data_IF_097080625188
#
_entry.id   IF_097080625188
#
_cell.length_a   1.000
_cell.length_b   1.000
_cell.length_c   1.000
_cell.angle_alpha   90.00
_cell.angle_beta   90.00
_cell.angle_gamma   90.00
#
_symmetry.space_group_name_H-M   'P 1'
#
loop_
_entity.id
_entity.type
_entity.pdbx_description
1 polymer ?
#
# COMPACT_ATOMS: atom_id res chain seq x y z
N UNK A 1 64.13 69.38 5.96
CA UNK A 1 64.08 67.96 6.63
C UNK A 1 62.64 68.04 6.94
N UNK A 2 61.55 68.80 7.03
CA UNK A 2 59.65 68.50 7.56
C UNK A 2 59.41 68.74 6.29
N UNK A 3 59.96 68.78 4.84
CA UNK A 3 59.35 68.68 3.74
C UNK A 3 58.98 67.47 3.32
N UNK A 4 60.05 66.65 3.18
CA UNK A 4 59.66 64.96 3.32
C UNK A 4 58.69 64.16 4.40
N UNK A 5 58.82 64.71 5.40
CA UNK A 5 58.13 64.25 5.97
C UNK A 5 56.62 64.41 6.36
N UNK A 6 55.80 65.43 5.35
CA UNK A 6 55.01 65.88 5.09
C UNK A 6 54.57 65.06 3.86
N UNK A 7 55.60 64.93 2.54
CA UNK A 7 55.03 64.28 1.45
C UNK A 7 54.94 62.50 1.97
N UNK A 8 55.58 62.41 3.00
CA UNK A 8 55.52 60.65 3.26
C UNK A 8 54.36 60.21 4.39
N UNK A 9 53.67 60.96 4.98
CA UNK A 9 52.23 61.53 5.56
C UNK A 9 51.24 61.41 4.27
N UNK A 10 51.24 62.54 3.71
CA UNK A 10 50.42 62.59 2.79
C UNK A 10 50.29 61.22 1.49
N UNK A 11 51.57 60.72 1.50
CA UNK A 11 51.36 59.15 0.41
C UNK A 11 50.86 58.44 1.34
N UNK A 12 51.50 58.08 2.63
CA UNK A 12 50.50 57.49 3.45
C UNK A 12 48.94 57.43 3.67
N UNK A 13 48.58 58.57 3.93
CA UNK A 13 46.82 59.13 3.88
C UNK A 13 46.25 58.21 2.59
N UNK A 14 47.31 58.44 1.49
CA UNK A 14 46.51 58.51 0.13
C UNK A 14 46.29 56.76 -0.09
N UNK A 15 47.49 56.26 0.29
CA UNK A 15 47.51 54.45 0.40
C UNK A 15 46.38 54.51 1.03
N UNK A 16 45.93 54.53 2.29
CA UNK A 16 44.78 54.31 3.29
C UNK A 16 43.73 54.78 2.76
N UNK A 17 43.16 55.87 2.28
CA UNK A 17 42.10 55.53 1.51
C UNK A 17 41.70 54.82 0.40
N UNK A 18 42.47 54.56 -0.29
CA UNK A 18 42.93 53.68 -1.77
C UNK A 18 42.33 52.39 -1.45
N UNK A 19 43.23 51.84 0.03
CA UNK A 19 42.38 50.85 0.53
C UNK A 19 41.08 50.37 0.89
N UNK A 20 40.99 51.43 1.46
CA UNK A 20 39.79 51.72 2.59
C UNK A 20 38.30 51.49 1.11
N UNK A 21 38.66 51.97 -0.30
CA UNK A 21 37.87 52.21 -1.28
C UNK A 21 38.08 50.63 -1.84
N UNK A 22 39.20 50.28 -2.19
CA UNK A 22 39.06 48.81 -2.84
C UNK A 22 38.42 47.80 -2.00
N UNK A 23 38.54 47.86 -0.79
CA UNK A 23 37.61 47.06 0.29
C UNK A 23 36.60 47.50 0.31
N UNK A 24 35.76 48.40 0.01
CA UNK A 24 34.49 48.66 -0.03
C UNK A 24 33.58 47.94 -1.16
N UNK A 25 34.88 48.44 -2.75
CA UNK A 25 33.81 47.91 -3.83
C UNK A 25 34.20 46.37 -3.60
N UNK A 26 35.19 45.16 -2.85
CA UNK A 26 34.87 44.00 -2.71
C UNK A 26 33.90 43.88 -1.98
N UNK A 27 33.77 44.45 -0.80
CA UNK A 27 32.46 43.82 0.04
C UNK A 27 31.25 44.04 -0.44
N UNK A 28 31.05 45.40 -1.25
CA UNK A 28 29.65 45.67 -2.21
C UNK A 28 29.35 44.21 -2.96
N UNK A 29 31.03 43.84 -3.88
CA UNK A 29 30.75 43.18 -4.70
C UNK A 29 29.90 41.49 -4.34
N UNK A 30 30.50 41.21 -2.99
CA UNK A 30 30.35 40.28 -2.23
C UNK A 30 28.84 39.78 -1.68
N UNK A 31 28.32 41.58 -1.15
CA UNK A 31 26.92 41.75 -1.11
C UNK A 31 26.14 41.05 -1.76
N UNK A 32 26.12 41.79 -3.05
CA UNK A 32 25.72 41.59 -4.50
C UNK A 32 25.69 40.29 -4.44
N UNK A 33 26.84 39.21 -4.81
CA UNK A 33 26.56 38.08 -5.11
C UNK A 33 25.54 37.13 -4.42
N UNK A 34 26.05 37.48 -2.81
CA UNK A 34 24.96 36.77 -1.73
C UNK A 34 23.74 36.91 -1.86
N UNK A 35 23.20 38.04 -2.82
CA UNK A 35 21.57 38.96 -2.86
C UNK A 35 21.10 37.79 -4.22
N UNK A 36 22.38 37.73 -5.44
CA UNK A 36 22.01 37.23 -6.33
C UNK A 36 21.94 35.85 -6.40
N UNK A 37 22.68 34.97 -5.31
CA UNK A 37 23.18 33.67 -4.95
C UNK A 37 21.49 33.67 -4.02
N UNK A 38 21.08 34.35 -3.54
CA UNK A 38 19.73 33.86 -2.88
C UNK A 38 18.38 33.88 -3.57
N UNK A 39 18.46 34.75 -4.50
CA UNK A 39 17.62 35.34 -5.28
C UNK A 39 17.44 34.11 -6.86
N UNK A 40 18.23 33.45 -6.58
CA UNK A 40 18.66 32.40 -8.09
C UNK A 40 18.19 31.22 -7.14
N UNK A 41 18.24 30.79 -5.86
CA UNK A 41 17.97 29.99 -5.07
C UNK A 41 16.34 29.73 -4.65
N UNK A 42 15.76 30.87 -4.00
CA UNK A 42 14.21 31.22 -4.66
C UNK A 42 13.72 30.83 -5.98
N UNK A 43 14.20 31.25 -6.49
CA UNK A 43 13.47 31.04 -8.18
C UNK A 43 13.15 29.61 -8.63
N UNK A 44 14.90 28.61 -8.16
CA UNK A 44 14.71 26.95 -8.41
C UNK A 44 14.06 26.37 -7.85
N UNK A 45 14.07 26.95 -5.68
CA UNK A 45 12.63 26.97 -5.10
C UNK A 45 11.40 26.67 -5.62
N UNK A 46 10.59 27.92 -6.35
CA UNK A 46 9.48 28.26 -6.63
C UNK A 46 9.40 27.76 -7.81
N UNK A 47 10.45 27.37 -8.56
CA UNK A 47 10.72 26.14 -10.32
C UNK A 47 10.25 25.04 -9.74
N UNK A 48 10.76 24.59 -8.60
CA UNK A 48 10.54 23.21 -8.05
C UNK A 48 9.17 23.08 -7.52
N UNK A 49 8.50 23.74 -6.50
CA UNK A 49 7.37 23.93 -6.06
C UNK A 49 6.19 24.27 -7.58
N UNK A 50 6.18 24.67 -8.27
CA UNK A 50 5.64 24.81 -9.66
C UNK A 50 5.70 23.64 -10.37
N UNK A 51 6.86 23.03 -10.27
CA UNK A 51 7.10 21.82 -11.14
C UNK A 51 6.39 20.55 -10.16
N UNK A 52 6.53 20.59 -8.96
CA UNK A 52 5.23 19.79 -8.20
C UNK A 52 4.33 20.24 -8.40
N UNK A 53 3.32 21.26 -9.00
CA UNK A 53 1.94 21.66 -8.95
C UNK A 53 1.48 21.27 -10.40
N UNK A 54 2.77 20.81 -11.25
CA UNK A 54 2.25 19.82 -12.45
C UNK A 54 2.04 18.86 -11.87
N UNK A 55 0.56 18.20 -11.51
CA UNK A 55 -0.61 17.31 -11.19
C UNK A 55 0.08 15.66 -12.01
N UNK A 56 1.28 15.50 -12.00
CA UNK A 56 1.68 14.25 -12.25
C UNK A 56 0.90 13.34 -11.49
N UNK A 57 0.53 12.29 -11.80
CA UNK A 57 0.12 11.70 -10.32
C UNK A 57 1.39 10.58 -10.05
N UNK A 58 1.56 10.66 -8.86
CA UNK A 58 2.55 9.74 -8.37
C UNK A 58 2.04 8.29 -8.32
N UNK A 59 2.97 7.51 -9.50
CA UNK A 59 3.16 6.32 -9.69
C UNK A 59 3.19 5.60 -8.23
N UNK A 60 2.13 4.78 -7.80
CA UNK A 60 2.38 4.05 -6.34
C UNK A 60 2.54 2.25 -6.30
N UNK A 61 1.71 2.14 -7.67
CA UNK A 61 1.91 0.41 -7.70
C UNK A 61 1.94 0.08 -9.55
N UNK A 62 3.29 -0.12 -9.65
CA UNK A 62 3.30 -0.69 -10.94
C UNK A 62 3.52 -2.53 -11.58
N UNK A 63 2.13 -3.11 -11.75
CA UNK A 63 2.39 -4.36 -12.51
C UNK A 63 2.91 -4.52 -13.65
N UNK A 64 3.28 -5.19 -13.89
CA UNK A 64 4.33 -5.18 -15.51
C UNK A 64 4.69 -6.72 -15.68
N UNK A 65 3.84 -7.52 -16.74
CA UNK A 65 3.82 -8.81 -17.49
C UNK A 65 3.82 -10.00 -16.44
N UNK A 66 2.86 -9.85 -15.71
CA UNK A 66 2.97 -10.58 -14.27
C UNK A 66 2.13 -11.93 -15.29
N UNK A 67 3.07 -13.39 -15.09
CA UNK A 67 2.75 -14.45 -15.14
C UNK A 67 2.73 -14.88 -14.02
N UNK A 68 1.52 -16.05 -13.27
CA UNK A 68 1.50 -16.76 -12.38
C UNK A 68 1.19 -18.07 -13.05
N UNK A 69 1.85 -19.06 -12.91
CA UNK A 69 1.92 -21.14 -13.16
C UNK A 69 1.83 -21.31 -11.34
N UNK A 70 0.81 -22.28 -11.44
CA UNK A 70 1.21 -23.24 -9.63
C UNK A 70 1.26 -24.53 -10.57
N UNK A 71 2.08 -25.41 -9.75
CA UNK A 71 2.53 -26.76 -9.84
C UNK A 71 0.74 -27.29 -8.99
N UNK A 72 0.08 -28.63 -10.03
CA UNK A 72 -1.04 -29.07 -9.07
C UNK A 72 -0.40 -30.34 -9.39
N UNK A 73 -0.33 -31.04 -8.29
CA UNK A 73 -0.12 -32.50 -8.61
C UNK A 73 -1.74 -32.98 -8.54
N UNK A 74 -1.50 -33.74 -9.75
CA UNK A 74 -2.83 -34.85 -10.43
C UNK A 74 -3.17 -35.73 -9.89
N UNK A 75 -2.04 -36.97 -8.60
CA UNK A 75 -2.37 -37.68 -7.91
C UNK A 75 -1.87 -37.32 -6.79
N UNK A 76 -2.55 -37.25 -5.75
CA UNK A 76 -2.36 -37.16 -4.40
C UNK A 76 -1.53 -38.16 -4.01
N UNK A 77 -0.44 -38.10 -3.96
CA UNK A 77 0.63 -39.40 -2.96
C UNK A 77 0.32 -39.58 -1.80
N UNK A 78 -0.35 -40.54 -1.15
CA UNK A 78 -1.08 -40.44 0.47
C UNK A 78 0.67 -40.53 1.00
N UNK A 79 1.48 -41.26 0.43
CA UNK A 79 2.50 -41.84 0.86
C UNK A 79 3.93 -41.36 0.68
N UNK A 80 5.32 -40.69 1.02
CA UNK A 80 6.53 -40.66 0.58
C UNK A 80 6.87 -41.99 -0.32
N UNK A 81 7.20 -43.31 0.10
CA UNK A 81 7.17 -44.64 -0.65
C UNK A 81 6.50 -44.42 -2.25
N UNK A 82 4.95 -44.17 -1.68
CA UNK A 82 3.93 -44.18 -3.22
C UNK A 82 4.91 -42.92 -3.69
N UNK A 83 5.48 -41.77 -3.49
CA UNK A 83 6.04 -40.60 -4.39
C UNK A 83 6.89 -41.13 -4.93
N UNK A 84 8.07 -41.65 -4.47
CA UNK A 84 9.40 -42.51 -4.46
C UNK A 84 9.23 -43.03 -5.90
N UNK A 85 8.55 -44.63 -5.48
CA UNK A 85 7.93 -45.11 -6.53
C UNK A 85 7.35 -44.82 -8.02
N UNK A 86 6.25 -43.60 -7.97
CA UNK A 86 6.20 -42.91 -9.15
C UNK A 86 6.85 -42.20 -9.60
N UNK A 87 7.83 -41.96 -9.00
CA UNK A 87 9.00 -41.31 -9.39
C UNK A 87 9.58 -41.47 -10.21
N UNK A 88 10.50 -42.71 -9.75
CA UNK A 88 11.09 -43.75 -10.61
C UNK A 88 10.47 -44.24 -11.91
N UNK A 89 8.81 -44.81 -11.34
CA UNK A 89 8.26 -45.23 -12.63
C UNK A 89 8.03 -44.34 -13.64
N UNK A 90 8.02 -42.66 -13.39
CA UNK A 90 7.96 -41.50 -14.67
C UNK A 90 6.53 -41.23 -14.78
N UNK A 91 5.71 -41.57 -13.64
CA UNK A 91 4.59 -41.41 -13.35
C UNK A 91 4.21 -40.02 -12.65
N UNK A 92 5.42 -39.67 -12.32
CA UNK A 92 4.88 -38.28 -12.02
C UNK A 92 4.53 -37.15 -12.26
N UNK A 93 3.36 -37.17 -12.75
CA UNK A 93 2.63 -36.04 -13.88
C UNK A 93 2.52 -34.74 -12.72
N UNK A 94 2.98 -33.19 -12.48
CA UNK A 94 2.64 -32.26 -12.61
C UNK A 94 1.97 -31.14 -13.78
N UNK A 95 0.77 -31.13 -13.41
CA UNK A 95 0.20 -30.22 -13.99
C UNK A 95 -0.07 -29.03 -14.21
N UNK A 96 0.27 -27.88 -14.94
CA UNK A 96 0.72 -26.38 -14.47
C UNK A 96 -0.64 -26.08 -14.77
N UNK A 97 -1.31 -25.37 -13.50
CA UNK A 97 -2.00 -23.95 -13.64
C UNK A 97 -1.68 -22.74 -13.76
N UNK A 98 -2.18 -22.19 -15.20
CA UNK A 98 -2.34 -20.90 -15.15
C UNK A 98 -3.41 -19.95 -14.22
N UNK A 99 -2.58 -19.39 -13.63
CA UNK A 99 -3.48 -18.17 -12.60
C UNK A 99 -3.73 -17.19 -12.93
N UNK A 100 -2.52 -16.21 -13.79
CA UNK A 100 -2.56 -15.29 -14.21
C UNK A 100 -1.27 -15.00 -15.39
N UNK A 101 -2.13 -14.56 -16.18
CA UNK A 101 -1.29 -14.61 -18.01
C UNK A 101 -0.85 -13.36 -18.74
N UNK A 102 -0.04 -12.44 -18.60
CA UNK A 102 0.40 -11.28 -18.63
C UNK A 102 0.04 -9.92 -18.80
N UNK A 103 -0.04 -10.19 -17.45
CA UNK A 103 -1.34 -8.74 -16.44
C UNK A 103 -0.35 -7.74 -16.14
N UNK A 104 -0.65 -6.75 -16.87
CA UNK A 104 0.08 -5.19 -16.46
C UNK A 104 -1.23 -3.90 -16.38
N UNK A 105 -0.86 -3.37 -15.27
CA UNK A 105 -1.63 -2.00 -15.21
C UNK A 105 -0.51 -1.41 -14.28
N UNK A 106 -1.05 0.09 -13.88
CA UNK A 106 -0.42 1.17 -12.88
C UNK A 106 -1.34 1.60 -12.47
N UNK A 107 -1.18 2.02 -11.03
CA UNK A 107 -2.10 2.60 -10.36
C UNK A 107 -1.01 3.87 -9.34
N UNK A 108 -1.72 4.76 -9.16
CA UNK A 108 -1.23 6.28 -8.87
C UNK A 108 -1.89 6.38 -7.56
N UNK A 109 -0.94 7.05 -6.81
CA UNK A 109 -1.11 7.22 -5.50
C UNK A 109 -2.53 8.23 -4.74
N UNK A 110 -3.17 7.85 -4.02
CA UNK A 110 -5.15 7.98 -3.46
C UNK A 110 -6.17 7.53 -4.54
N UNK A 111 -5.57 6.53 -5.81
CA UNK A 111 -6.81 6.03 -6.22
C UNK A 111 -7.10 4.78 -5.41
N UNK A 112 -8.35 4.30 -5.99
CA UNK A 112 -9.19 3.30 -5.18
C UNK A 112 -9.65 2.59 -6.42
N UNK A 113 -9.33 1.39 -6.07
CA UNK A 113 -9.18 0.65 -7.54
C UNK A 113 -10.20 -0.64 -7.34
N UNK A 114 -10.89 -1.07 -7.82
CA UNK A 114 -11.71 -1.97 -7.93
C UNK A 114 -11.25 -2.79 -8.03
N UNK A 115 -11.05 -4.56 -8.03
CA UNK A 115 -10.78 -5.68 -9.34
C UNK A 115 -12.00 -6.45 -9.10
N UNK A 116 -12.54 -6.42 -10.43
CA UNK A 116 -13.54 -7.49 -10.47
C UNK A 116 -13.21 -8.52 -11.56
N UNK A 117 -14.32 -10.04 -11.35
CA UNK A 117 -13.66 -11.05 -12.05
C UNK A 117 -14.72 -12.26 -11.41
N UNK A 118 -14.71 -13.26 -12.10
CA UNK A 118 -15.80 -14.59 -11.98
C UNK A 118 -15.02 -15.28 -10.94
N UNK A 119 -15.22 -15.96 -9.99
CA UNK A 119 -14.28 -17.29 -9.11
C UNK A 119 -13.37 -17.70 -9.71
N UNK A 120 -11.85 -17.88 -9.21
CA UNK A 120 -10.86 -18.07 -9.59
C UNK A 120 -10.19 -17.42 -11.23
N UNK A 121 -10.60 -16.35 -11.16
CA UNK A 121 -10.22 -15.17 -12.33
C UNK A 121 -8.66 -15.08 -11.98
N UNK A 122 -8.64 -14.95 -10.53
CA UNK A 122 -6.85 -14.58 -10.45
C UNK A 122 -6.93 -13.48 -9.72
N UNK A 123 -7.85 -12.60 -8.88
CA UNK A 123 -8.11 -11.36 -8.28
C UNK A 123 -7.40 -11.68 -6.64
N UNK A 124 -7.26 -12.71 -6.01
CA UNK A 124 -6.83 -13.09 -4.96
C UNK A 124 -4.88 -13.25 -5.39
N UNK A 125 -4.80 -14.14 -6.08
CA UNK A 125 -3.86 -14.20 -6.52
C UNK A 125 -2.54 -12.74 -7.04
N UNK A 126 -3.73 -12.05 -7.52
CA UNK A 126 -2.52 -10.72 -8.14
C UNK A 126 -2.58 -9.85 -7.04
N UNK A 127 -3.20 -9.71 -6.07
CA UNK A 127 -3.51 -9.17 -4.58
C UNK A 127 -2.26 -9.70 -4.17
N UNK A 128 -2.28 -11.28 -3.80
CA UNK A 128 -0.64 -11.36 -2.96
C UNK A 128 0.72 -11.71 -3.62
N UNK A 129 0.53 -11.30 -4.74
CA UNK A 129 1.33 -11.10 -5.56
C UNK A 129 2.14 -9.29 -5.35
N UNK A 130 1.20 -8.56 -5.53
CA UNK A 130 1.26 -6.99 -5.01
C UNK A 130 1.46 -6.96 -3.29
N UNK A 131 0.82 -7.62 -2.56
CA UNK A 131 1.18 -7.51 -1.31
C UNK A 131 2.63 -8.00 -0.47
N UNK A 132 3.42 -9.10 -1.91
CA UNK A 132 5.08 -9.57 -1.55
C UNK A 132 4.11 -11.14 -0.79
N UNK A 133 3.36 -11.50 -1.02
CA UNK A 133 3.00 -12.99 -0.11
C UNK A 133 3.27 -14.21 -1.40
N UNK A 134 3.15 -13.29 -2.15
CA UNK A 134 3.57 -14.62 -3.49
C UNK A 134 4.56 -14.15 -4.28
N UNK A 135 4.99 -14.59 -5.19
CA UNK A 135 6.53 -14.51 -6.02
C UNK A 135 5.81 -15.55 -7.53
N UNK A 136 5.72 -13.98 -8.44
CA UNK A 136 5.34 -14.08 -9.65
C UNK A 136 6.35 -15.02 -10.60
N UNK A 137 5.51 -15.92 -11.29
CA UNK A 137 6.68 -17.09 -11.84
C UNK A 137 7.38 -16.07 -13.20
N UNK A 138 6.94 -14.99 -13.70
CA UNK A 138 7.82 -14.17 -14.77
C UNK A 138 6.99 -12.58 -14.28
N UNK A 139 7.57 -11.69 -14.56
CA UNK A 139 7.24 -10.10 -14.66
C UNK A 139 7.65 -9.89 -13.32
N UNK A 140 7.40 -8.55 -12.97
CA UNK A 140 7.66 -7.75 -11.75
C UNK A 140 6.55 -6.70 -11.68
N UNK A 141 6.38 -6.88 -9.90
CA UNK A 141 5.71 -5.36 -9.37
C UNK A 141 6.59 -4.86 -8.68
N UNK A 142 6.18 -3.18 -8.82
CA UNK A 142 6.89 -2.11 -8.24
C UNK A 142 6.21 -1.57 -7.36
N UNK A 143 6.41 -1.42 -5.99
CA UNK A 143 5.41 -0.95 -5.17
C UNK A 143 6.28 -1.40 -3.65
N UNK A 144 6.40 -0.13 -2.83
CA UNK A 144 6.75 -0.17 -1.51
C UNK A 144 6.43 -1.54 -0.15
N UNK A 145 6.55 -2.67 0.07
CA UNK A 145 5.86 -3.41 0.52
C UNK A 145 5.57 -2.99 1.90
N UNK A 146 6.43 -2.22 2.43
CA UNK A 146 6.41 -1.97 4.02
C UNK A 146 5.24 -0.81 3.97
N UNK A 147 4.51 -0.50 3.03
CA UNK A 147 3.52 0.65 2.94
C UNK A 147 2.31 -0.59 2.87
N UNK A 148 2.21 -1.61 2.56
CA UNK A 148 0.89 -2.15 2.09
C UNK A 148 0.49 -2.94 2.84
N UNK A 149 -0.46 -2.96 3.51
CA UNK A 149 -1.43 -4.02 4.20
C UNK A 149 -2.74 -4.39 3.36
N UNK A 150 -2.49 -5.67 3.61
CA UNK A 150 -3.69 -6.25 3.49
C UNK A 150 -4.35 -7.30 4.35
N UNK A 151 -5.84 -6.44 4.44
CA UNK A 151 -6.48 -6.92 5.26
C UNK A 151 -7.16 -8.18 4.48
N UNK A 152 -6.51 -9.47 5.11
CA UNK A 152 -7.41 -10.82 5.20
C UNK A 152 -8.29 -10.92 6.64
N UNK A 153 -9.14 -10.78 6.38
CA UNK A 153 -10.10 -11.40 7.64
C UNK A 153 -9.44 -12.80 8.01
N UNK A 154 -9.66 -13.45 9.44
CA UNK A 154 -9.41 -14.27 10.02
C UNK A 154 -8.85 -15.34 9.26
N UNK A 155 -7.92 -15.14 8.98
CA UNK A 155 -6.64 -15.99 9.03
C UNK A 155 -5.49 -15.76 10.16
N UNK A 156 -5.23 -16.88 10.78
CA UNK A 156 -3.99 -16.88 11.97
C UNK A 156 -4.89 -16.55 13.61
N UNK A 157 -6.13 -17.27 13.46
CA UNK A 157 -6.81 -17.64 14.89
C UNK A 157 -6.55 -18.76 15.18
N UNK A 158 -6.15 -18.99 16.22
CA UNK A 158 -6.59 -20.54 17.00
C UNK A 158 -7.28 -20.24 17.86
N UNK A 159 -8.16 -21.70 17.47
CA UNK A 159 -9.45 -21.57 18.11
C UNK A 159 -9.11 -22.49 19.56
N UNK A 160 -8.11 -22.75 19.88
CA UNK A 160 -7.57 -23.43 21.39
C UNK A 160 -7.67 -22.08 22.10
N UNK A 161 -7.03 -21.32 21.57
CA UNK A 161 -6.48 -19.76 22.65
C UNK A 161 -8.05 -19.02 23.22
N UNK A 162 -7.78 -17.94 23.56
CA UNK A 162 -9.01 -16.79 24.25
C UNK A 162 -8.68 -16.03 23.01
N UNK A 163 -10.20 -15.02 23.17
CA UNK A 163 -9.95 -13.91 22.54
C UNK A 163 -8.90 -13.09 22.62
N UNK A 164 -8.32 -12.94 23.91
CA UNK A 164 -7.60 -11.93 24.34
C UNK A 164 -5.80 -12.67 23.78
N UNK A 165 -6.01 -13.74 24.06
CA UNK A 165 -4.41 -14.50 23.21
C UNK A 165 -4.66 -14.12 21.94
N UNK A 166 -5.94 -14.30 21.43
CA UNK A 166 -5.90 -14.19 19.80
C UNK A 166 -5.29 -12.79 19.14
N UNK A 167 -6.38 -11.71 20.64
CA UNK A 167 -5.69 -10.24 19.82
C UNK A 167 -3.92 -10.22 19.86
N UNK A 168 -3.62 -10.85 20.64
CA UNK A 168 -1.83 -10.80 20.71
C UNK A 168 -1.24 -11.22 19.27
N UNK A 169 -1.41 -12.75 19.19
CA UNK A 169 -1.02 -13.50 18.05
C UNK A 169 -1.85 -12.76 16.86
N UNK A 170 -2.55 -12.52 16.59
CA UNK A 170 -3.29 -11.63 15.42
C UNK A 170 -2.71 -10.19 14.83
N UNK A 171 -2.61 -9.79 16.40
CA UNK A 171 -1.36 -8.43 16.46
C UNK A 171 0.22 -8.72 15.89
N UNK A 172 0.93 -9.94 16.13
CA UNK A 172 1.81 -9.87 15.98
C UNK A 172 1.67 -10.59 14.62
N UNK A 173 0.97 -11.09 13.86
CA UNK A 173 1.11 -11.58 12.29
C UNK A 173 1.09 -10.71 11.45
N UNK A 174 0.05 -9.23 11.98
CA UNK A 174 -0.28 -8.01 11.32
C UNK A 174 1.35 -7.42 11.48
N UNK A 175 2.15 -7.35 12.37
CA UNK A 175 3.21 -6.94 12.60
C UNK A 175 3.24 -5.80 13.28
N UNK A 176 2.22 -6.09 15.02
CA UNK A 176 2.26 -4.93 15.87
C UNK A 176 3.45 -5.89 16.48
N UNK A 177 3.62 -4.74 17.44
CA UNK A 177 4.27 -4.76 18.42
C UNK A 177 3.52 -5.13 19.89
N UNK A 178 4.22 -6.08 21.08
CA UNK A 178 3.64 -5.95 21.92
C UNK A 178 2.61 -4.49 22.61
N UNK A 179 3.50 -3.14 23.21
CA UNK A 179 3.54 -2.36 23.35
C UNK A 179 2.27 -1.47 23.01
N UNK A 180 2.06 -1.64 21.55
CA UNK A 180 1.03 -1.24 20.56
C UNK A 180 0.02 -1.46 20.87
N UNK A 181 -0.08 -3.10 20.73
CA UNK A 181 -1.56 -4.23 21.29
C UNK A 181 -1.91 -3.84 22.61
N UNK A 182 -1.02 -3.38 23.61
CA UNK A 182 -1.73 -3.44 24.89
C UNK A 182 -2.30 -1.92 24.92
N UNK A 183 -1.93 -0.78 24.24
CA UNK A 183 -1.78 0.57 23.79
C UNK A 183 -3.87 0.64 23.45
N UNK A 184 -3.66 -0.13 22.62
CA UNK A 184 -5.03 -0.19 21.99
C UNK A 184 -5.90 -1.37 21.97
N UNK A 185 -5.66 -2.69 23.43
CA UNK A 185 -6.20 -3.64 23.32
C UNK A 185 -7.86 -3.29 24.01
N UNK A 186 -7.78 -2.44 24.66
CA UNK A 186 -9.38 -2.08 24.78
C UNK A 186 -10.30 -1.12 23.76
N UNK A 187 -9.87 -0.54 22.77
CA UNK A 187 -10.42 -0.35 21.23
C UNK A 187 -11.03 -1.19 20.72
N UNK A 188 -9.85 -2.26 20.50
CA UNK A 188 -10.25 -3.21 19.90
C UNK A 188 -11.25 -3.94 20.59
N UNK A 189 -10.92 -4.30 21.45
CA UNK A 189 -12.37 -5.16 22.23
C UNK A 189 -13.79 -4.96 21.76
N UNK A 190 -13.49 -3.12 22.60
CA UNK A 190 -14.76 -2.16 22.36
C UNK A 190 -15.37 -2.11 21.24
N UNK A 191 -14.61 -1.96 20.09
CA UNK A 191 -15.36 -1.68 18.42
C UNK A 191 -15.16 -3.21 18.06
N UNK A 192 -15.13 -4.40 18.55
CA UNK A 192 -15.78 -6.01 18.56
C UNK A 192 -16.72 -6.02 19.33
N UNK A 193 -17.46 -5.51 20.00
CA UNK A 193 -18.41 -5.64 20.55
C UNK A 193 -18.70 -6.72 21.98
N UNK A 194 -17.40 -7.49 22.27
CA UNK A 194 -16.39 -8.48 22.77
C UNK A 194 -16.41 -8.66 24.18
N UNK A 195 -16.46 -7.59 24.80
CA UNK A 195 -16.07 -7.49 26.20
C UNK A 195 -15.83 -8.36 27.41
N UNK A 196 -17.43 -9.20 27.29
CA UNK A 196 -17.35 -10.07 28.37
C UNK A 196 -17.45 -11.37 27.59
N UNK A 197 -16.44 -11.73 26.67
CA UNK A 197 -16.40 -12.70 25.74
C UNK A 197 -14.80 -12.80 25.61
N UNK A 198 -13.98 -11.79 26.13
CA UNK A 198 -12.35 -12.09 25.44
C UNK A 198 -11.73 -13.11 26.37
N UNK A 199 -11.92 -13.43 27.55
CA UNK A 199 -11.30 -14.84 28.34
C UNK A 199 -11.65 -16.25 27.91
N UNK A 200 -12.70 -16.42 26.99
CA UNK A 200 -13.60 -17.64 26.50
C UNK A 200 -12.64 -17.90 25.12
N UNK A 201 -12.88 -19.49 25.21
CA UNK A 201 -11.79 -19.86 24.44
C UNK A 201 -12.51 -19.37 22.69
N UNK A 202 -12.20 -18.84 21.15
CA UNK A 202 -12.05 -18.72 20.19
C UNK A 202 -13.39 -19.59 19.67
N UNK A 203 -12.80 -21.12 19.90
CA UNK A 203 -13.91 -22.40 19.37
C UNK A 203 -15.28 -21.93 19.71
N UNK A 204 -15.41 -21.41 20.98
CA UNK A 204 -16.73 -20.99 21.83
C UNK A 204 -17.69 -20.06 20.72
N UNK A 205 -16.99 -18.91 19.74
CA UNK A 205 -17.47 -17.92 19.38
C UNK A 205 -18.05 -18.34 18.35
N UNK A 206 -19.15 -17.54 17.85
CA UNK A 206 -19.78 -17.71 16.60
C UNK A 206 -18.88 -17.08 15.36
N UNK A 207 -19.35 -17.11 13.78
CA UNK A 207 -18.24 -16.81 13.13
C UNK A 207 -18.34 -15.53 13.08
N UNK A 208 -19.85 -14.61 13.31
CA UNK A 208 -19.57 -13.37 13.49
C UNK A 208 -18.71 -12.63 15.09
N UNK A 209 -18.96 -13.28 15.86
CA UNK A 209 -17.66 -13.13 16.38
C UNK A 209 -16.43 -12.94 16.14
N UNK A 210 -15.95 -13.61 15.69
CA UNK A 210 -14.34 -14.29 15.36
C UNK A 210 -14.40 -13.19 13.70
N UNK A 211 -15.14 -12.61 13.40
CA UNK A 211 -14.77 -11.77 11.85
C UNK A 211 -15.27 -10.43 12.73
N UNK A 212 -15.40 -9.86 13.75
CA UNK A 212 -15.59 -8.81 14.40
C UNK A 212 -14.76 -8.64 15.06
N UNK A 213 -13.70 -9.88 16.10
CA UNK A 213 -12.54 -9.56 16.89
C UNK A 213 -11.78 -9.19 15.21
N UNK A 214 -11.82 -9.99 14.50
CA UNK A 214 -10.59 -9.94 13.28
C UNK A 214 -10.56 -8.60 13.05
N UNK A 215 -11.79 -8.17 12.23
CA UNK A 215 -11.41 -6.96 11.82
C UNK A 215 -11.47 -5.50 12.68
N UNK A 216 -11.55 -5.79 14.14
CA UNK A 216 -10.76 -4.63 14.94
C UNK A 216 -9.15 -4.94 15.32
N UNK A 217 -8.99 -5.97 15.26
CA UNK A 217 -7.45 -6.61 15.35
C UNK A 217 -6.74 -5.37 13.79
N UNK A 218 -7.57 -5.60 12.79
CA UNK A 218 -6.81 -5.57 11.37
C UNK A 218 -6.93 -4.18 11.30
N UNK A 219 -7.92 -2.92 11.69
CA UNK A 219 -8.22 -1.76 11.58
C UNK A 219 -7.81 -0.75 12.69
N UNK A 220 -6.93 -1.10 13.57
CA UNK A 220 -7.01 -0.63 15.12
C UNK A 220 -5.79 0.73 14.65
N UNK A 221 -4.97 0.60 13.77
CA UNK A 221 -4.00 1.26 13.81
C UNK A 221 -4.25 2.30 12.47
N UNK A 222 -3.35 3.05 12.69
CA UNK A 222 -2.98 4.24 11.50
C UNK A 222 -3.10 3.51 10.29
N UNK A 223 -4.17 4.52 9.36
CA UNK A 223 -3.85 4.16 8.11
C UNK A 223 -3.11 4.09 6.99
N UNK A 224 -2.90 2.68 6.91
CA UNK A 224 -1.63 2.04 5.55
C UNK A 224 -1.81 3.35 4.47
N UNK A 225 -0.50 3.74 3.61
CA UNK A 225 -0.71 4.20 2.51
C UNK A 225 -0.96 3.59 1.67
N UNK A 226 -0.77 1.96 1.63
CA UNK A 226 -1.43 1.52 0.73
C UNK A 226 -2.51 0.24 1.46
N UNK A 227 -3.70 0.35 1.10
CA UNK A 227 -4.97 -0.77 1.84
C UNK A 227 -5.30 -1.86 0.64
N UNK A 228 -5.12 -2.49 0.72
CA UNK A 228 -5.89 -3.96 -0.29
C UNK A 228 -6.85 -4.60 0.85
N UNK A 229 -7.98 -4.74 0.40
CA UNK A 229 -9.18 -5.39 0.94
C UNK A 229 -10.08 -6.56 0.06
N UNK A 230 -9.85 -7.74 0.71
CA UNK A 230 -9.94 -9.20 -0.28
C UNK A 230 -11.32 -9.60 0.37
N UNK A 231 -12.91 -9.11 -0.10
CA UNK A 231 -13.73 -9.53 0.24
C UNK A 231 -14.20 -9.33 1.86
N UNK A 232 -13.48 -7.91 2.07
CA UNK A 232 -13.74 -7.97 3.67
C UNK A 232 -15.22 -6.86 3.97
N UNK A 233 -15.84 -6.13 2.89
CA UNK A 233 -16.96 -5.54 3.29
C UNK A 233 -18.63 -6.10 3.23
N UNK A 234 -18.36 -7.51 4.02
CA UNK A 234 -19.42 -8.30 4.01
C UNK A 234 -19.30 -9.01 5.35
N UNK A 235 -18.43 -7.98 6.55
CA UNK A 235 -18.35 -8.54 7.66
C UNK A 235 -19.56 -8.38 8.80
N UNK A 236 -19.69 -9.43 9.56
CA UNK A 236 -20.63 -9.37 10.71
C UNK A 236 -22.12 -9.49 9.94
N UNK A 237 -22.70 -8.67 11.56
CA UNK A 237 -24.24 -8.48 11.27
C UNK A 237 -24.94 -7.42 10.39
N UNK A 238 -25.99 -6.80 10.38
CA UNK A 238 -26.46 -5.78 9.82
C UNK A 238 -25.57 -3.99 10.64
N UNK A 239 -25.91 -4.66 11.91
CA UNK A 239 -25.63 -3.53 12.86
C UNK A 239 -24.08 -3.20 12.76
N UNK A 240 -22.77 -4.39 12.88
CA UNK A 240 -21.43 -4.15 12.62
C UNK A 240 -21.34 -3.71 10.71
N UNK A 241 -21.92 -4.61 10.24
CA UNK A 241 -21.22 -3.85 9.03
C UNK A 241 -21.71 -2.55 8.59
N UNK A 242 -22.62 -1.37 9.08
CA UNK A 242 -22.52 -0.20 9.18
C UNK A 242 -21.42 0.35 9.73
N UNK A 243 -20.94 -0.24 10.92
CA UNK A 243 -19.71 -0.13 12.01
C UNK A 243 -18.41 -0.11 10.79
N UNK A 244 -18.07 -1.62 10.54
CA UNK A 244 -17.11 -1.86 9.82
C UNK A 244 -17.27 -1.06 8.08
N UNK A 245 -18.01 -0.81 7.10
CA UNK A 245 -18.28 0.12 6.39
C UNK A 245 -17.78 1.99 6.39
N UNK A 246 -18.55 2.02 7.91
CA UNK A 246 -17.87 3.34 8.29
C UNK A 246 -16.39 3.40 8.32
N UNK A 247 -15.80 2.51 9.17
CA UNK A 247 -14.35 2.75 9.32
C UNK A 247 -13.15 2.37 7.95
N UNK A 248 -14.38 1.81 7.19
CA UNK A 248 -12.99 1.47 5.89
C UNK A 248 -13.86 3.05 5.14
N UNK A 249 -14.39 3.31 4.88
CA UNK A 249 -14.71 4.85 4.38
C UNK A 249 -13.92 5.53 5.12
N UNK A 250 -13.77 5.82 6.30
CA UNK A 250 -12.80 7.25 6.99
C UNK A 250 -11.27 6.34 6.53
N UNK A 251 -10.76 4.96 6.22
CA UNK A 251 -9.63 4.87 5.75
C UNK A 251 -9.24 5.71 4.48
N UNK A 252 -10.49 4.92 3.65
CA UNK A 252 -9.93 5.19 2.47
C UNK A 252 -10.03 7.03 1.98
N UNK A 253 -10.98 7.76 2.72
CA UNK A 253 -10.78 9.44 2.65
C UNK A 253 -9.50 9.67 3.15
N UNK A 254 -8.65 9.00 4.37
CA UNK A 254 -7.41 9.46 4.59
C UNK A 254 -6.33 10.01 3.88
N UNK A 255 -6.59 9.11 2.04
CA UNK A 255 -5.40 9.52 1.44
C UNK A 255 -4.67 8.27 0.66
N UNK A 256 -5.32 7.38 1.20
CA UNK A 256 -4.74 6.24 0.80
C UNK A 256 -4.78 5.78 -0.83
N UNK A 257 -4.08 4.43 -1.14
CA UNK A 257 -4.26 4.18 -1.75
C UNK A 257 -4.88 2.88 -1.99
N UNK A 258 -5.93 2.55 -2.38
CA UNK A 258 -6.89 1.32 -1.86
C UNK A 258 -7.04 0.53 -3.31
N UNK A 259 -6.96 -1.05 -2.90
CA UNK A 259 -7.19 -2.12 -3.46
C UNK A 259 -8.09 -2.90 -3.44
N UNK A 260 -9.51 -2.45 -3.77
CA UNK A 260 -10.60 -3.60 -3.29
C UNK A 260 -11.32 -4.56 -4.27
N UNK A 261 -11.12 -5.90 -3.80
CA UNK A 261 -12.03 -7.47 -4.78
C UNK A 261 -13.33 -7.37 -3.90
N UNK A 262 -14.55 -7.17 -4.82
CA UNK A 262 -15.61 -7.34 -4.45
C UNK A 262 -16.19 -8.16 -5.36
N UNK A 263 -17.15 -8.93 -4.93
CA UNK A 263 -17.95 -9.55 -6.28
C UNK A 263 -19.14 -8.76 -6.56
N UNK A 264 -19.49 -7.48 -5.62
CA UNK A 264 -20.60 -6.64 -5.58
C UNK A 264 -20.22 -5.40 -6.63
N UNK A 265 -20.66 -5.75 -7.80
CA UNK A 265 -20.37 -4.62 -9.09
C UNK A 265 -21.08 -2.69 -8.33
N UNK A 266 -21.97 -3.18 -7.81
CA UNK A 266 -22.57 -1.97 -6.53
C UNK A 266 -21.43 -1.14 -5.70
N UNK A 267 -20.47 -2.04 -5.29
CA UNK A 267 -19.58 -1.57 -3.98
C UNK A 267 -18.35 -0.92 -5.07
N UNK A 268 -18.26 -1.75 -5.82
CA UNK A 268 -17.40 -1.20 -6.91
C UNK A 268 -17.45 0.57 -7.55
N UNK A 269 -18.53 0.31 -8.55
CA UNK A 269 -19.25 1.58 -8.55
C UNK A 269 -19.49 2.70 -8.25
N UNK A 270 -19.78 2.28 -6.57
CA UNK A 270 -19.63 3.56 -5.43
C UNK A 270 -18.39 4.32 -4.75
N UNK A 271 -17.93 3.53 -4.85
CA UNK A 271 -17.03 3.77 -4.09
C UNK A 271 -15.38 3.76 -4.72
N UNK A 272 -15.14 3.09 -5.53
CA UNK A 272 -13.84 3.10 -6.70
C UNK A 272 -13.31 4.21 -7.39
N UNK A 273 -12.36 5.20 -8.01
CA UNK A 273 -12.01 5.60 -8.75
C UNK A 273 -11.57 5.24 -10.28
N UNK A 274 -11.13 3.63 -9.99
CA UNK A 274 -10.91 2.83 -11.01
C UNK A 274 -11.51 1.60 -11.12
N UNK A 275 -11.47 0.85 -11.82
CA UNK A 275 -11.83 -0.77 -12.29
C UNK A 275 -10.74 -1.23 -12.58
N UNK A 276 -10.32 -2.84 -12.56
CA UNK A 276 -9.83 -3.70 -13.29
C UNK A 276 -10.82 -5.10 -13.43
N UNK A 277 -11.44 -5.45 -14.71
CA UNK A 277 -11.12 -6.56 -14.82
C UNK A 277 -10.79 -7.65 -15.34
N UNK A 278 -10.50 -8.85 -14.52
CA UNK A 278 -9.70 -9.91 -14.21
C UNK A 278 -10.76 -11.01 -15.03
N UNK A 279 -10.15 -11.77 -16.24
CA UNK A 279 -10.94 -13.09 -16.29
C UNK A 279 -10.32 -13.86 -17.21
N UNK A 280 -10.42 -15.31 -16.10
CA UNK A 280 -9.02 -16.52 -17.10
C UNK A 280 -8.06 -16.19 -16.99
N UNK A 281 -7.45 -15.25 -15.76
CA UNK A 281 -6.05 -14.90 -15.54
C UNK A 281 -5.29 -14.26 -16.51
N UNK A 282 -6.94 -13.49 -17.30
CA UNK A 282 -6.26 -12.25 -18.23
C UNK A 282 -7.05 -10.87 -17.55
N UNK A 283 -5.95 -9.60 -18.16
CA UNK A 283 -6.48 -8.34 -18.01
C UNK A 283 -7.59 -8.15 -19.18
N UNK A 284 -8.74 -7.91 -18.53
CA UNK A 284 -10.07 -7.96 -19.76
C UNK A 284 -10.30 -6.55 -20.08
N UNK A 285 -10.48 -5.71 -19.08
CA UNK A 285 -10.94 -4.32 -19.20
C UNK A 285 -10.25 -3.11 -17.91
N UNK A 286 -9.57 -2.05 -18.21
CA UNK A 286 -9.65 -1.04 -17.27
C UNK A 286 -9.99 0.17 -17.47
N UNK A 287 -10.34 0.77 -16.57
CA UNK A 287 -11.12 2.24 -16.58
C UNK A 287 -12.22 2.72 -15.80
N UNK A 288 -12.86 3.69 -16.33
CA UNK A 288 -13.62 4.03 -15.46
C UNK A 288 -15.08 2.53 -14.33
N UNK A 289 -14.83 2.80 -13.22
CA UNK A 289 -15.92 1.53 -12.64
C UNK A 289 -16.98 1.53 -13.44
N UNK A 290 -18.14 2.22 -13.41
CA UNK A 290 -19.50 2.38 -13.96
C UNK A 290 -18.98 1.37 -15.58
N UNK A 291 -18.17 1.96 -16.23
CA UNK A 291 -17.84 0.97 -17.86
C UNK A 291 -17.35 -0.40 -17.26
N UNK A 292 -16.80 -0.29 -16.88
CA UNK A 292 -16.08 -1.81 -16.83
C UNK A 292 -17.53 -2.19 -16.25
N UNK A 293 -17.77 -1.96 -14.94
CA UNK A 293 -18.89 -3.27 -14.16
C UNK A 293 -20.22 -3.12 -14.97
N UNK A 294 -20.84 -1.67 -16.00
CA UNK A 294 -21.81 -2.56 -16.65
C UNK A 294 -20.89 -3.14 -17.95
N UNK A 295 -19.92 -3.85 -18.64
CA UNK A 295 -19.92 -4.46 -19.36
C UNK A 295 -19.38 -6.00 -18.71
N UNK A 296 -18.90 -5.66 -17.52
CA UNK A 296 -18.71 -7.75 -16.39
C UNK A 296 -20.13 -7.82 -16.84
N UNK A 297 -20.94 -6.84 -16.23
CA UNK A 297 -22.78 -7.35 -15.87
C UNK A 297 -23.51 -8.00 -17.16
N UNK A 298 -22.95 -7.21 -18.42
CA UNK A 298 -23.59 -7.86 -19.84
C UNK A 298 -22.99 -9.29 -20.09
N UNK A 299 -21.57 -9.59 -19.64
CA UNK A 299 -21.22 -10.60 -19.78
C UNK A 299 -21.83 -12.29 -19.44
N UNK A 300 -22.25 -11.75 -17.61
CA UNK A 300 -22.87 -12.51 -16.99
C UNK A 300 -24.51 -12.79 -17.42
N UNK A 301 -24.82 -12.27 -18.34
CA UNK A 301 -26.52 -12.39 -19.00
C UNK A 301 -26.38 -13.02 -20.57
N UNK A 302 -25.23 -12.91 -20.83
CA UNK A 302 -24.89 -13.85 -22.30
C UNK A 302 -24.29 -15.39 -21.99
#
# INVERSE_FOLDING_TARGET
MDFLIEITIILGLLMLVVSCAALGILWHGRRNRKKQRSQLNQKKNNEQKRIRKLDVPELEIKVQNITMDFKREKDEATSLKELAIRSVKGQYRCEKFRALDDISFEIYKGEVVGIIGTNGSGKSTILKIISGALIPSKGKVFVDKNKVQLLTLGTGFDYELTGRENVYLNGAIIGYDKKFIDQHYDEIVQFAELEGFMDEKVRNYSSGMVSRLAFAIATVREVPEILILDEVLSVGDMFFRKKSEARIKSMMHAGSTVLIVSHSTSVIKSNCTKAIWIEKGHLRMIGDPKTVCDAYEKMGTA
#
